data_IF_533244799459
#
_entry.id   IF_533244799459
#
_cell.length_a   1.000
_cell.length_b   1.000
_cell.length_c   1.000
_cell.angle_alpha   90.00
_cell.angle_beta   90.00
_cell.angle_gamma   90.00
#
_symmetry.space_group_name_H-M   'P 1'
#
loop_
_entity.id
_entity.type
_entity.pdbx_description
1 polymer ?
#
# COMPACT_ATOMS: atom_id res chain seq x y z
N UNK A 1 14.89 -27.48 -18.99
CA UNK A 1 13.21 -27.06 -18.99
C UNK A 1 12.93 -26.27 -18.07
N UNK A 2 13.03 -26.33 -16.87
CA UNK A 2 12.58 -25.72 -15.05
C UNK A 2 13.36 -24.25 -15.30
N UNK A 3 14.67 -24.64 -15.83
CA UNK A 3 15.48 -23.48 -15.56
C UNK A 3 14.98 -22.57 -16.51
N UNK A 4 14.55 -22.33 -17.57
CA UNK A 4 14.41 -21.96 -18.75
C UNK A 4 12.64 -21.46 -18.37
N UNK A 5 12.00 -22.20 -17.74
CA UNK A 5 10.74 -21.56 -17.31
C UNK A 5 10.77 -20.29 -16.28
N UNK A 6 11.91 -20.67 -15.24
CA UNK A 6 11.91 -20.17 -14.33
C UNK A 6 12.59 -18.73 -14.74
N UNK A 7 13.18 -18.60 -15.75
CA UNK A 7 13.84 -17.47 -16.31
C UNK A 7 12.48 -16.62 -16.95
N UNK A 8 12.18 -17.41 -17.55
CA UNK A 8 10.51 -16.85 -18.23
C UNK A 8 9.59 -15.89 -17.58
N UNK A 9 9.61 -16.95 -16.73
CA UNK A 9 8.09 -16.18 -15.31
C UNK A 9 9.00 -14.95 -14.44
N UNK A 10 10.16 -14.73 -14.21
CA UNK A 10 10.87 -13.48 -13.80
C UNK A 10 11.18 -12.95 -15.01
N UNK A 11 11.19 -12.86 -16.23
CA UNK A 11 11.04 -11.19 -17.28
C UNK A 11 9.80 -11.51 -17.50
N UNK A 12 8.74 -11.92 -17.01
CA UNK A 12 7.56 -11.56 -17.35
C UNK A 12 6.98 -10.81 -15.85
N UNK A 13 6.97 -11.68 -15.30
CA UNK A 13 7.24 -10.63 -13.89
C UNK A 13 7.92 -9.35 -13.92
N UNK A 14 8.61 -9.21 -14.42
CA UNK A 14 9.58 -7.72 -14.55
C UNK A 14 9.27 -6.73 -15.44
N UNK A 15 8.67 -7.22 -16.86
CA UNK A 15 7.76 -6.98 -17.49
C UNK A 15 6.33 -6.18 -16.89
N UNK A 16 5.43 -7.11 -16.40
CA UNK A 16 4.63 -6.97 -15.47
C UNK A 16 4.44 -5.72 -14.80
N UNK A 17 5.55 -5.49 -14.13
CA UNK A 17 6.04 -4.53 -13.04
C UNK A 17 5.97 -3.31 -13.06
N UNK A 18 7.07 -3.29 -14.18
CA UNK A 18 7.05 -1.83 -15.24
C UNK A 18 6.04 -1.49 -16.15
N UNK A 19 4.75 -2.25 -16.17
CA UNK A 19 3.61 -1.55 -16.79
C UNK A 19 2.05 -1.83 -16.08
N UNK A 20 2.39 -1.88 -15.11
CA UNK A 20 1.65 -2.31 -13.69
C UNK A 20 2.15 -0.88 -12.64
N UNK A 21 0.73 -0.46 -11.99
CA UNK A 21 1.21 0.39 -10.60
C UNK A 21 0.96 -0.40 -9.80
N UNK A 22 1.20 -1.60 -9.80
CA UNK A 22 0.68 -2.97 -8.95
C UNK A 22 2.19 -3.85 -8.80
N UNK A 23 3.63 -3.46 -7.88
CA UNK A 23 4.48 -4.50 -8.08
C UNK A 23 4.60 -5.67 -7.45
N UNK A 24 3.96 -5.59 -6.25
CA UNK A 24 3.21 -7.14 -5.59
C UNK A 24 1.76 -7.81 -5.34
N UNK A 25 1.53 -8.91 -5.02
CA UNK A 25 0.22 -9.09 -4.60
C UNK A 25 0.10 -9.01 -3.25
N UNK A 26 -1.11 -8.14 -3.05
CA UNK A 26 -1.42 -7.58 -0.98
C UNK A 26 -2.74 -8.22 -1.26
N UNK A 27 -2.60 -9.64 -0.20
CA UNK A 27 -3.64 -10.09 0.12
C UNK A 27 -4.46 -9.49 1.63
N UNK A 28 -5.77 -9.40 1.34
CA UNK A 28 -6.06 -9.03 2.17
C UNK A 28 -6.73 -10.04 3.54
N UNK A 29 -6.41 -9.76 4.69
CA UNK A 29 -6.52 -10.80 5.78
C UNK A 29 -8.34 -11.62 5.68
N UNK A 30 -7.68 -12.80 5.90
CA UNK A 30 -9.04 -14.42 5.80
C UNK A 30 -10.39 -13.72 6.59
N UNK A 31 -10.41 -13.36 7.50
CA UNK A 31 -11.53 -12.73 8.18
C UNK A 31 -12.50 -11.41 7.88
N UNK A 32 -11.69 -11.02 7.16
CA UNK A 32 -11.99 -9.75 6.05
C UNK A 32 -12.54 -10.26 4.77
N UNK A 33 -12.75 -10.88 4.25
CA UNK A 33 -13.44 -10.84 3.00
C UNK A 33 -14.60 -10.80 2.66
N UNK A 34 -15.21 -10.36 2.03
CA UNK A 34 -16.48 -10.70 2.08
C UNK A 34 -17.56 -9.30 2.81
N UNK A 35 -16.48 -8.96 3.72
CA UNK A 35 -17.18 -7.64 4.37
C UNK A 35 -17.66 -6.52 4.51
N UNK A 36 -17.89 -5.71 5.35
CA UNK A 36 -18.59 -4.33 5.18
C UNK A 36 -17.90 -3.62 6.12
N UNK A 37 -17.86 -2.09 5.54
CA UNK A 37 -17.12 -1.24 6.53
C UNK A 37 -18.48 -0.04 6.42
N UNK A 38 -18.74 -0.22 8.03
CA UNK A 38 -20.28 0.75 7.70
C UNK A 38 -19.95 2.28 8.85
N UNK A 39 -20.24 3.20 8.22
CA UNK A 39 -19.81 4.71 8.28
C UNK A 39 -21.50 4.89 8.87
N UNK A 40 -21.26 4.79 10.02
CA UNK A 40 -22.80 5.39 11.36
C UNK A 40 -22.53 6.97 11.41
N UNK A 41 -23.45 7.99 10.93
CA UNK A 41 -23.70 9.00 11.53
C UNK A 41 -24.16 9.29 12.79
N UNK A 42 -23.68 10.17 13.90
CA UNK A 42 -24.03 10.53 15.48
C UNK A 42 -25.83 10.50 15.01
N UNK A 43 -26.04 10.69 14.23
CA UNK A 43 -27.99 10.34 14.26
C UNK A 43 -28.47 9.44 13.82
N UNK A 44 -28.46 8.69 14.60
CA UNK A 44 -29.10 7.11 13.91
C UNK A 44 -30.27 7.15 13.40
N UNK A 45 -30.78 8.21 12.97
CA UNK A 45 -31.89 7.92 12.43
C UNK A 45 -32.08 7.90 10.74
N UNK A 46 -30.50 8.59 10.30
CA UNK A 46 -29.96 8.16 9.18
C UNK A 46 -29.47 7.05 8.98
N UNK A 47 -29.28 6.72 7.35
CA UNK A 47 -29.02 5.64 7.18
C UNK A 47 -27.27 5.26 7.15
N UNK A 48 -27.14 4.40 7.67
CA UNK A 48 -25.50 4.37 7.46
C UNK A 48 -24.42 4.15 6.10
N UNK A 49 -23.75 4.59 5.90
CA UNK A 49 -22.72 3.98 4.38
C UNK A 49 -22.27 3.03 4.48
N UNK A 50 -22.45 2.28 3.61
CA UNK A 50 -21.72 1.23 3.73
C UNK A 50 -20.51 0.58 2.33
N UNK A 51 -19.66 0.37 2.66
CA UNK A 51 -18.50 -0.08 1.68
C UNK A 51 -17.94 -1.13 2.07
N UNK A 52 -18.21 -2.04 0.86
CA UNK A 52 -17.30 -3.14 0.50
C UNK A 52 -15.77 -3.35 1.43
N UNK A 53 -15.47 -3.60 2.40
CA UNK A 53 -14.13 -3.71 2.67
C UNK A 53 -12.87 -4.20 1.57
N UNK A 54 -13.58 -5.71 1.12
CA UNK A 54 -12.35 -5.69 -0.08
C UNK A 54 -12.06 -4.16 -1.30
N UNK A 55 -13.66 -3.22 -1.29
CA UNK A 55 -13.13 -2.37 -2.14
C UNK A 55 -12.26 -1.07 -2.09
N UNK A 56 -12.60 -1.10 -0.29
CA UNK A 56 -11.76 -0.06 0.52
C UNK A 56 -10.36 -0.43 0.58
N UNK A 57 -10.11 -2.08 0.86
CA UNK A 57 -8.52 -2.21 1.11
C UNK A 57 -7.93 -2.65 -0.33
N UNK A 58 -8.49 -2.66 -1.49
CA UNK A 58 -7.88 -2.21 -2.90
C UNK A 58 -7.44 -1.20 -2.71
N UNK A 59 -8.29 0.10 -2.23
CA UNK A 59 -7.96 1.82 -2.40
C UNK A 59 -6.66 1.62 -1.30
N UNK A 60 -6.62 1.04 -0.04
CA UNK A 60 -5.42 1.22 0.28
C UNK A 60 -4.35 0.68 -0.04
N UNK A 61 -4.48 -0.65 -0.34
CA UNK A 61 -3.26 -1.27 -1.52
C UNK A 61 -2.40 -0.31 -2.34
N UNK A 62 -3.90 0.32 -3.34
CA UNK A 62 -3.03 1.45 -4.52
C UNK A 62 -2.52 2.41 -3.65
N UNK A 63 -3.30 2.78 -2.68
CA UNK A 63 -2.43 4.02 -2.39
C UNK A 63 -0.84 4.04 -1.43
N UNK A 64 -0.32 2.34 -0.87
CA UNK A 64 0.77 2.08 -0.66
C UNK A 64 1.61 1.92 -1.70
N UNK A 65 1.00 1.20 -2.96
CA UNK A 65 1.75 1.02 -4.09
C UNK A 65 2.73 2.63 -4.57
N UNK A 66 1.62 3.56 -5.13
CA UNK A 66 1.76 4.63 -5.39
C UNK A 66 2.80 5.32 -4.49
N UNK A 67 2.81 5.78 -3.24
CA UNK A 67 3.88 5.83 -2.00
C UNK A 67 4.87 5.17 -2.62
N UNK A 68 5.21 3.74 -2.68
CA UNK A 68 6.71 3.12 -3.04
C UNK A 68 6.87 3.58 -4.36
N UNK A 69 6.13 3.82 -5.30
CA UNK A 69 6.46 4.17 -6.49
C UNK A 69 7.30 5.65 -6.76
N UNK A 70 6.74 6.42 -5.52
CA UNK A 70 7.30 7.89 -5.27
C UNK A 70 8.80 7.71 -4.44
N UNK A 71 8.90 7.33 -3.74
CA UNK A 71 10.00 6.75 -3.17
C UNK A 71 10.81 6.44 -3.83
N UNK A 72 10.69 5.87 -4.75
CA UNK A 72 11.82 5.26 -5.92
C UNK A 72 12.15 6.43 -6.86
N UNK A 73 11.12 7.18 -6.99
CA UNK A 73 11.57 8.06 -7.82
C UNK A 73 12.16 9.02 -7.21
N UNK A 74 11.96 9.46 -6.13
CA UNK A 74 13.00 10.26 -5.45
C UNK A 74 14.37 9.67 -4.95
N UNK A 75 14.57 8.84 -4.27
CA UNK A 75 15.60 8.03 -4.25
C UNK A 75 16.67 7.80 -5.78
N UNK A 76 15.86 7.95 -6.85
CA UNK A 76 16.77 7.78 -8.24
C UNK A 76 16.35 9.07 -9.08
N UNK A 77 16.24 9.91 -8.35
CA UNK A 77 16.39 11.20 -9.03
C UNK A 77 17.54 11.86 -9.03
N UNK A 78 17.80 12.36 -10.37
CA UNK A 78 19.61 12.90 -10.18
C UNK A 78 19.69 13.94 -10.03
N UNK A 79 18.75 14.85 -9.92
CA UNK A 79 18.73 16.02 -9.74
C UNK A 79 18.80 16.84 -7.90
N UNK A 80 18.21 16.09 -7.59
CA UNK A 80 18.23 15.60 -5.94
C UNK A 80 19.25 16.08 -5.35
N UNK A 81 19.60 16.60 -4.33
CA UNK A 81 20.64 16.02 -3.31
C UNK A 81 19.67 15.39 -2.30
N UNK A 82 21.29 14.55 -1.69
CA UNK A 82 20.94 13.80 -0.62
C UNK A 82 20.06 14.56 0.45
N UNK A 83 20.08 15.48 0.65
CA UNK A 83 19.77 16.14 1.83
C UNK A 83 18.41 16.54 1.63
N UNK A 84 18.16 16.91 0.33
CA UNK A 84 16.44 17.37 -0.48
C UNK A 84 15.48 15.58 -0.59
N UNK A 85 16.31 14.71 -0.63
CA UNK A 85 15.78 13.44 -0.62
C UNK A 85 15.63 13.21 0.39
N UNK A 86 16.20 12.99 1.65
CA UNK A 86 15.92 12.40 2.89
C UNK A 86 14.89 13.40 3.53
N UNK A 87 14.80 14.88 3.25
CA UNK A 87 13.57 16.17 3.77
C UNK A 87 12.25 15.41 2.73
N UNK A 88 12.05 14.88 1.49
CA UNK A 88 10.82 14.45 0.87
C UNK A 88 10.91 13.55 1.46
N UNK A 89 11.41 12.67 1.74
CA UNK A 89 11.38 11.30 2.42
C UNK A 89 10.70 11.20 4.20
N UNK A 90 10.97 11.83 4.56
CA UNK A 90 10.30 11.80 5.94
C UNK A 90 8.93 12.18 5.58
N UNK A 91 8.27 13.18 4.65
CA UNK A 91 7.16 13.06 4.35
C UNK A 91 6.15 12.11 4.05
N UNK A 92 6.91 11.27 3.18
CA UNK A 92 6.31 10.33 2.86
C UNK A 92 6.49 8.57 4.26
N UNK A 93 7.27 8.85 5.00
CA UNK A 93 7.08 8.00 6.15
C UNK A 93 6.02 8.38 6.95
N UNK A 94 6.01 9.59 7.18
CA UNK A 94 5.10 10.36 7.89
C UNK A 94 3.44 9.76 7.44
N UNK A 95 3.43 9.60 6.28
CA UNK A 95 2.10 9.11 5.10
C UNK A 95 1.84 7.67 5.68
N UNK A 96 2.86 6.69 5.93
CA UNK A 96 2.95 5.51 5.99
C UNK A 96 1.99 5.52 7.51
N UNK A 97 3.00 6.80 8.39
CA UNK A 97 2.26 6.21 9.95
C UNK A 97 1.07 6.66 9.87
N UNK A 98 0.10 7.75 9.39
CA UNK A 98 -0.92 8.08 9.41
C UNK A 98 -1.86 6.72 8.48
N UNK A 99 -1.27 5.90 8.30
CA UNK A 99 -1.98 4.67 7.58
C UNK A 99 -1.41 3.50 7.93
N UNK A 100 -1.12 3.55 9.19
CA UNK A 100 -0.96 2.19 10.06
C UNK A 100 -2.16 1.63 10.62
N UNK A 101 -3.03 2.43 10.72
CA UNK A 101 -4.66 1.96 11.18
C UNK A 101 -5.21 0.89 10.39
N UNK A 102 -5.04 1.03 9.24
CA UNK A 102 -5.60 -0.07 8.45
C UNK A 102 -4.46 -1.35 8.45
N UNK A 103 -3.47 -1.64 8.72
CA UNK A 103 -2.28 -2.66 9.23
C UNK A 103 -3.30 -4.11 9.09
N UNK A 104 -4.40 -3.86 9.83
CA UNK A 104 -5.40 -4.52 10.73
C UNK A 104 -6.17 -5.18 9.39
N UNK A 105 -6.15 -4.83 8.15
CA UNK A 105 -7.01 -5.11 7.01
C UNK A 105 -5.72 -6.38 6.50
N UNK A 106 -4.11 -6.54 6.63
CA UNK A 106 -3.46 -6.73 5.41
C UNK A 106 -3.48 -8.66 6.36
N UNK A 107 -3.52 -9.51 5.34
CA UNK A 107 -2.93 -10.82 5.52
C UNK A 107 -1.72 -11.36 6.14
N UNK A 108 -0.94 -10.54 5.57
CA UNK A 108 0.69 -10.47 6.00
C UNK A 108 0.91 -9.18 6.57
N UNK A 109 1.58 -9.50 7.56
CA UNK A 109 2.76 -8.24 8.22
C UNK A 109 3.62 -8.16 7.48
N UNK A 110 4.04 -8.21 6.97
CA UNK A 110 5.49 -8.10 5.91
C UNK A 110 5.02 -6.76 4.76
N UNK A 111 3.63 -6.83 4.76
CA UNK A 111 2.84 -5.60 4.17
C UNK A 111 2.84 -4.26 4.56
N UNK A 112 2.73 -4.43 6.01
CA UNK A 112 2.28 -3.47 6.57
C UNK A 112 2.95 -1.73 6.21
N UNK A 113 1.90 -1.05 6.46
CA UNK A 113 2.56 0.55 6.69
C UNK A 113 3.61 0.58 7.94
N UNK A 114 4.92 1.12 7.43
CA UNK A 114 5.71 1.37 8.43
C UNK A 114 5.99 2.97 8.49
N UNK A 115 5.56 3.23 10.10
CA UNK A 115 5.98 4.81 10.00
C UNK A 115 7.16 5.01 10.70
N UNK A 116 7.86 6.21 11.31
CA UNK A 116 8.66 6.42 12.53
C UNK A 116 8.30 5.82 13.66
N UNK A 117 9.69 5.33 14.00
CA UNK A 117 9.73 4.59 15.28
C UNK A 117 9.07 5.77 16.21
N UNK A 118 9.00 6.81 16.18
CA UNK A 118 7.97 7.63 16.83
C UNK A 118 6.85 8.27 16.61
N UNK A 119 5.89 7.70 15.64
CA UNK A 119 5.01 7.98 14.98
C UNK A 119 4.04 7.12 15.51
N UNK A 120 2.68 7.38 16.32
CA UNK A 120 1.72 6.98 16.80
C UNK A 120 0.41 6.86 16.34
N UNK A 121 -0.27 6.50 14.98
CA UNK A 121 -1.31 7.23 14.29
C UNK A 121 -2.26 6.82 14.53
#
# INVERSE_FOLDING_TARGET
IQIVLRLFEKSLLKILRQWSDITEIVPIGDKWIGGTMSLQTADKSLKPKEIPIDDFFHKIVMLRDRLRVLEQNINSHKKLTDEEKVNIQQYITRCYGSLTTFNVLFKNKEQWFVGDKGSKE
#
